data_IF_835712114849
#
_entry.id   IF_835712114849
#
_cell.length_a   1.000
_cell.length_b   1.000
_cell.length_c   1.000
_cell.angle_alpha   90.00
_cell.angle_beta   90.00
_cell.angle_gamma   90.00
#
_symmetry.space_group_name_H-M   'P 1'
#
loop_
_entity.id
_entity.type
_entity.pdbx_description
1 polymer ?
#
# COMPACT_ATOMS: atom_id res chain seq x y z
N UNK A 1 34.04 -3.62 -1.32
CA UNK A 1 32.66 -4.68 -0.94
C UNK A 1 31.53 -4.45 -1.84
N UNK A 2 31.02 -5.93 -2.15
CA UNK A 2 29.98 -6.03 -3.28
C UNK A 2 28.82 -4.81 -2.92
N UNK A 3 28.27 -3.84 -3.20
CA UNK A 3 26.83 -3.54 -2.93
C UNK A 3 25.91 -4.85 -3.29
N UNK A 4 26.10 -5.63 -2.19
CA UNK A 4 24.40 -6.84 -2.49
C UNK A 4 22.92 -6.00 -2.92
N UNK A 5 22.76 -5.34 -4.30
CA UNK A 5 21.53 -5.24 -4.22
C UNK A 5 20.68 -5.98 -3.64
N UNK A 6 20.04 -5.39 -2.80
CA UNK A 6 18.92 -6.20 -1.66
C UNK A 6 18.10 -6.10 -2.98
N UNK A 7 17.66 -7.38 -3.40
CA UNK A 7 16.25 -8.07 -4.12
C UNK A 7 15.44 -8.22 -3.52
N UNK A 8 15.44 -7.96 -2.52
CA UNK A 8 13.88 -8.04 -1.36
C UNK A 8 13.81 -6.95 -1.06
N UNK A 9 14.11 -5.58 -1.32
CA UNK A 9 13.73 -4.21 -1.61
C UNK A 9 12.82 -3.72 -2.78
N UNK A 10 11.36 -3.58 -2.44
CA UNK A 10 10.37 -2.98 -3.48
C UNK A 10 11.01 -2.50 -4.65
N UNK A 11 10.52 -2.74 -5.67
CA UNK A 11 11.06 -2.08 -6.62
C UNK A 11 10.88 -0.45 -7.07
N UNK A 12 9.87 0.23 -6.08
CA UNK A 12 9.59 0.89 -5.73
C UNK A 12 9.82 1.11 -3.94
N UNK A 13 10.60 2.17 -3.79
CA UNK A 13 10.64 2.02 -2.35
C UNK A 13 9.89 2.98 -1.67
N UNK A 14 8.60 2.99 -1.31
CA UNK A 14 7.30 2.98 -0.66
C UNK A 14 8.40 3.60 0.96
N UNK A 15 7.87 4.40 1.12
CA UNK A 15 8.57 5.19 2.52
C UNK A 15 7.25 5.96 3.95
N UNK A 16 7.81 5.92 4.77
CA UNK A 16 6.82 6.68 5.80
C UNK A 16 7.15 8.09 5.54
N UNK A 17 6.05 8.76 5.36
CA UNK A 17 6.14 10.45 4.85
C UNK A 17 7.04 11.27 6.38
N UNK A 18 7.01 12.35 6.34
CA UNK A 18 6.89 13.18 7.20
C UNK A 18 5.76 13.35 8.09
N UNK A 19 4.85 13.38 7.70
CA UNK A 19 3.56 13.36 8.27
C UNK A 19 3.12 12.13 9.17
N UNK A 20 3.82 11.25 8.83
CA UNK A 20 3.89 9.87 9.54
C UNK A 20 3.02 8.88 8.80
N UNK A 21 2.79 9.06 7.95
CA UNK A 21 2.14 8.10 6.51
C UNK A 21 2.73 7.00 5.96
N UNK A 22 2.31 6.20 5.96
CA UNK A 22 3.18 5.52 4.89
C UNK A 22 2.60 5.47 3.58
N UNK A 23 3.50 5.28 2.72
CA UNK A 23 3.22 5.48 1.22
C UNK A 23 3.12 3.40 0.96
N UNK A 24 2.18 3.53 -0.25
CA UNK A 24 1.77 2.00 -0.07
C UNK A 24 1.12 2.02 -1.35
N UNK A 25 1.45 0.78 -2.34
CA UNK A 25 0.30 0.20 -3.40
C UNK A 25 -0.18 -0.87 -3.33
N UNK A 26 -1.63 -1.12 -3.60
CA UNK A 26 -2.45 -2.28 -4.19
C UNK A 26 -1.92 -2.66 -5.13
N UNK A 27 -1.13 -4.27 -5.27
CA UNK A 27 -1.13 -4.46 -6.72
C UNK A 27 -2.01 -5.98 -7.08
N UNK A 28 -2.82 -6.09 -5.85
CA UNK A 28 -3.79 -7.55 -6.32
C UNK A 28 -4.46 -7.65 -5.27
N UNK A 29 -6.00 -8.01 -5.53
CA UNK A 29 -6.65 -8.62 -4.53
C UNK A 29 -7.11 -10.10 -4.63
N UNK A 30 -7.84 -10.71 -3.58
CA UNK A 30 -8.08 -12.14 -3.63
C UNK A 30 -9.04 -12.21 -2.54
N UNK A 31 -10.56 -12.36 -3.25
CA UNK A 31 -11.65 -12.18 -2.54
C UNK A 31 -11.55 -10.85 -1.66
N UNK A 32 -11.64 -10.53 -0.03
CA UNK A 32 -11.64 -9.32 0.57
C UNK A 32 -10.61 -8.74 0.97
N UNK A 33 -9.71 -9.53 0.71
CA UNK A 33 -7.97 -9.29 1.09
C UNK A 33 -7.08 -8.54 -0.72
N UNK A 34 -6.94 -7.25 0.20
CA UNK A 34 -6.00 -6.55 -0.35
C UNK A 34 -4.49 -6.65 -0.53
N UNK A 35 -3.92 -7.01 -1.63
CA UNK A 35 -1.93 -7.63 -1.50
C UNK A 35 -1.70 -5.96 -1.85
N UNK A 36 -0.89 -5.64 -0.79
CA UNK A 36 -0.09 -4.70 -0.64
C UNK A 36 1.32 -4.14 -0.58
N UNK A 37 2.47 -3.67 -1.57
CA UNK A 37 3.61 -3.32 -0.85
C UNK A 37 3.70 -2.44 -0.03
N UNK A 38 4.51 -1.93 0.55
CA UNK A 38 4.83 -1.05 1.50
C UNK A 38 5.96 -0.96 1.90
N UNK A 39 6.64 0.28 3.24
CA UNK A 39 8.00 0.40 3.19
C UNK A 39 8.11 -0.88 4.01
N UNK A 40 8.30 -1.75 4.47
CA UNK A 40 8.11 -2.92 5.39
C UNK A 40 8.12 -4.05 4.72
N UNK A 41 6.92 -4.61 3.55
CA UNK A 41 6.76 -5.49 2.60
C UNK A 41 6.76 -5.25 1.17
N UNK A 42 7.03 -6.01 0.56
CA UNK A 42 7.66 -6.27 -0.75
C UNK A 42 6.62 -7.12 -1.60
N UNK A 43 6.51 -7.50 -3.07
CA UNK A 43 5.73 -8.33 -3.94
C UNK A 43 5.84 -9.72 -3.27
N UNK A 44 6.53 -10.40 -3.12
CA UNK A 44 6.81 -11.71 -2.43
C UNK A 44 6.53 -12.04 -1.10
N UNK A 45 6.20 -11.00 -0.46
CA UNK A 45 5.75 -10.88 1.11
C UNK A 45 4.83 -9.75 1.33
N UNK A 46 3.89 -9.69 0.60
CA UNK A 46 3.23 -8.53 0.72
C UNK A 46 1.99 -8.15 2.05
N UNK A 47 1.97 -7.03 2.46
CA UNK A 47 0.51 -6.90 3.45
C UNK A 47 -0.38 -7.12 3.23
N UNK A 48 -1.34 -7.71 3.66
CA UNK A 48 -2.64 -8.50 3.48
C UNK A 48 -3.59 -7.09 4.61
N UNK A 49 -4.45 -6.31 3.59
CA UNK A 49 -5.20 -5.43 4.21
C UNK A 49 -6.92 -5.98 3.60
N UNK A 50 -7.67 -4.79 4.30
CA UNK A 50 -9.22 -5.07 3.81
C UNK A 50 -9.28 -4.37 2.95
N UNK A 51 -9.78 -4.86 1.89
CA UNK A 51 -10.48 -4.11 0.17
C UNK A 51 -11.51 -2.91 1.07
N UNK A 52 -12.37 -3.84 1.43
CA UNK A 52 -13.67 -3.15 1.98
C UNK A 52 -13.53 -1.53 2.63
N UNK A 53 -11.92 -1.99 3.77
CA UNK A 53 -11.74 -0.62 3.99
C UNK A 53 -11.13 0.57 3.45
N UNK A 54 -10.06 -0.17 2.64
CA UNK A 54 -9.46 0.75 1.60
C UNK A 54 -10.57 1.77 1.13
N UNK A 55 -11.14 0.71 0.38
CA UNK A 55 -12.57 1.67 -0.75
C UNK A 55 -13.30 2.62 0.11
N UNK A 56 -13.79 2.03 1.75
CA UNK A 56 -14.65 3.10 2.26
C UNK A 56 -13.44 4.40 2.69
N UNK A 57 -12.98 4.36 3.24
CA UNK A 57 -12.06 5.28 3.76
C UNK A 57 -11.76 6.41 1.95
N UNK A 58 -11.48 5.70 0.95
CA UNK A 58 -11.33 6.71 -0.43
C UNK A 58 -12.21 6.93 -1.22
N UNK A 59 -13.45 6.76 -0.48
CA UNK A 59 -14.87 6.56 -1.43
C UNK A 59 -14.67 5.83 -2.79
N UNK A 60 -14.29 4.59 -2.93
CA UNK A 60 -13.88 3.72 -4.24
C UNK A 60 -14.95 2.35 -4.17
N UNK A 61 -15.37 1.99 -5.43
CA UNK A 61 -16.01 0.75 -5.44
C UNK A 61 -14.84 0.03 -5.15
N UNK A 62 -14.86 -1.11 -4.09
CA UNK A 62 -13.80 -2.34 -4.16
C UNK A 62 -13.03 -2.74 -5.21
N UNK A 63 -13.71 -3.13 -6.62
CA UNK A 63 -13.38 -3.06 -7.65
C UNK A 63 -11.95 -2.19 -7.93
N UNK A 64 -11.83 -1.02 -7.81
CA UNK A 64 -11.17 0.23 -8.07
C UNK A 64 -9.87 0.32 -7.40
N UNK A 65 -9.74 -0.39 -6.00
CA UNK A 65 -8.81 -0.17 -4.92
C UNK A 65 -7.26 -1.02 -5.63
N UNK A 66 -7.60 -1.51 -6.55
CA UNK A 66 -6.06 -2.46 -6.82
C UNK A 66 -5.53 -2.01 -8.21
N UNK A 67 -4.13 -1.39 -8.19
CA UNK A 67 -3.51 -0.67 -9.01
C UNK A 67 -3.36 0.65 -8.79
N UNK A 68 -3.91 0.74 -7.79
CA UNK A 68 -3.66 2.91 -7.07
C UNK A 68 -2.64 2.87 -5.72
N UNK A 69 -2.35 3.33 -5.90
CA UNK A 69 -1.42 4.20 -4.86
C UNK A 69 -2.20 4.69 -3.66
N UNK A 70 -1.84 4.86 -2.72
CA UNK A 70 -2.18 5.57 -1.05
C UNK A 70 -1.01 5.67 -0.51
N UNK A 71 -1.88 6.69 0.94
CA UNK A 71 -1.25 6.73 1.98
C UNK A 71 -1.77 6.14 3.26
N UNK A 72 -1.19 6.07 4.22
CA UNK A 72 -2.67 5.39 5.34
C UNK A 72 -1.74 5.27 6.59
N UNK A 73 -2.24 5.65 7.80
CA UNK A 73 -1.70 5.46 8.82
C UNK A 73 -1.41 3.87 9.57
N UNK A 74 -0.32 4.19 10.20
CA UNK A 74 0.39 3.05 10.98
C UNK A 74 1.48 2.42 10.43
N UNK A 75 2.22 1.14 10.91
CA UNK A 75 3.05 0.44 10.42
C UNK A 75 2.97 -0.62 9.89
N UNK A 76 4.16 -1.49 9.99
CA UNK A 76 4.82 -3.26 9.95
C UNK A 76 3.92 -3.69 10.09
N UNK A 77 2.65 -4.04 10.79
CA UNK A 77 1.38 -4.83 12.10
C UNK A 77 0.43 -4.16 11.36
N UNK A 78 0.20 -3.05 11.00
CA UNK A 78 -1.08 -2.99 10.03
C UNK A 78 -1.35 -1.25 9.84
N UNK A 79 -2.44 -1.19 8.15
CA UNK A 79 -2.41 0.42 8.34
C UNK A 79 -3.83 0.47 8.01
N UNK A 80 -4.17 1.54 8.40
CA UNK A 80 -5.80 2.60 8.36
C UNK A 80 -5.69 3.31 7.80
N UNK A 81 -6.95 4.07 7.91
CA UNK A 81 -7.54 5.48 7.40
C UNK A 81 -6.49 5.82 6.15
N UNK A 82 -7.32 4.86 5.09
CA UNK A 82 -6.36 5.02 3.62
C UNK A 82 -6.98 6.96 2.69
N UNK A 83 -6.10 6.94 2.27
CA UNK A 83 -6.36 8.78 1.25
C UNK A 83 -5.55 7.80 -0.22
N UNK A 84 -6.19 8.03 -1.20
CA UNK A 84 -5.70 8.30 -2.31
C UNK A 84 -4.33 9.34 -2.63
N UNK A 85 -3.50 8.86 -3.41
CA UNK A 85 -1.94 9.56 -3.46
C UNK A 85 -2.71 10.30 -5.06
N UNK A 86 -3.02 10.14 -6.13
CA UNK A 86 -3.69 10.59 -6.75
C UNK A 86 -5.04 10.43 -7.25
N UNK A 87 -6.21 10.97 -6.93
CA UNK A 87 -7.27 11.61 -6.72
C UNK A 87 -7.44 11.97 -8.22
N UNK A 88 -8.30 11.51 -9.33
CA UNK A 88 -8.22 12.43 -11.09
C UNK A 88 -9.80 13.23 -10.42
N UNK A 89 -10.61 13.09 -8.99
CA UNK A 89 -11.71 14.03 -8.91
C UNK A 89 -11.23 15.33 -8.03
N UNK A 90 -10.09 14.75 -8.01
CA UNK A 90 -9.93 16.44 -7.09
C UNK A 90 -9.00 17.39 -8.42
#
# INVERSE_FOLDING_TARGET
MSELWEWSKPARTYEVRPDGRAQLRVFLSVGDQAQAVTPWHSHKNPMLLSVAEIARDCDLPEIEVVGREYTAAGDENGLREFQLVHDPRL
#
